data_IF_376457437269
#
_entry.id   IF_376457437269
#
_cell.length_a   1.000
_cell.length_b   1.000
_cell.length_c   1.000
_cell.angle_alpha   90.00
_cell.angle_beta   90.00
_cell.angle_gamma   90.00
#
_symmetry.space_group_name_H-M   'P 1'
#
loop_
_entity.id
_entity.type
_entity.pdbx_description
1 polymer ?
#
# COMPACT_ATOMS: atom_id res chain seq x y z
N UNK A 1 16.84 -13.72 -4.58
CA UNK A 1 17.27 -14.60 -3.36
C UNK A 1 18.22 -16.08 -4.39
N UNK A 2 17.01 -16.55 -5.73
CA UNK A 2 17.48 -17.38 -5.96
C UNK A 2 18.86 -17.37 -6.57
N UNK A 3 19.66 -16.27 -6.91
CA UNK A 3 21.11 -16.04 -7.04
C UNK A 3 21.92 -16.18 -5.53
N UNK A 4 21.70 -16.44 -4.54
CA UNK A 4 22.45 -16.79 -3.63
C UNK A 4 23.11 -15.43 -2.56
N UNK A 5 23.10 -14.69 -3.10
CA UNK A 5 23.77 -13.09 -2.65
C UNK A 5 23.17 -12.03 -1.76
N UNK A 6 22.15 -13.14 -0.69
CA UNK A 6 21.87 -12.12 0.44
C UNK A 6 20.58 -13.08 1.43
N UNK A 7 20.13 -12.61 2.80
CA UNK A 7 19.35 -12.92 3.59
C UNK A 7 18.10 -11.86 3.34
N UNK A 8 16.80 -12.66 3.63
CA UNK A 8 15.47 -11.43 3.81
C UNK A 8 15.08 -11.71 5.38
N UNK A 9 15.85 -10.66 5.88
CA UNK A 9 15.59 -10.37 7.56
C UNK A 9 13.94 -10.33 8.19
N UNK A 10 13.78 -9.17 7.24
CA UNK A 10 11.72 -8.92 7.95
C UNK A 10 10.87 -8.67 6.53
N UNK A 11 10.15 -8.85 6.43
CA UNK A 11 8.59 -8.62 5.13
C UNK A 11 8.61 -7.56 5.67
N UNK A 12 8.16 -6.63 4.96
CA UNK A 12 7.70 -4.98 4.99
C UNK A 12 6.30 -5.27 6.41
N UNK A 13 5.58 -6.24 5.39
CA UNK A 13 4.62 -5.95 7.12
C UNK A 13 4.79 -6.66 8.20
N UNK A 14 6.22 -7.35 8.32
CA UNK A 14 6.85 -7.18 9.91
C UNK A 14 7.32 -6.02 9.90
N UNK A 15 7.32 -5.17 9.53
CA UNK A 15 8.23 -3.67 9.54
C UNK A 15 6.92 -2.60 10.28
N UNK A 16 5.84 -2.68 9.63
CA UNK A 16 4.49 -1.77 9.48
C UNK A 16 3.53 -2.52 8.97
N UNK A 17 2.57 -2.87 10.04
CA UNK A 17 1.12 -2.96 9.99
C UNK A 17 0.78 -2.42 8.91
N UNK A 18 0.28 -2.69 7.61
CA UNK A 18 -0.49 -1.76 7.25
C UNK A 18 -0.13 -0.70 6.45
N UNK A 19 1.19 -0.89 5.96
CA UNK A 19 2.14 -0.01 5.04
C UNK A 19 1.18 0.27 3.81
N UNK A 20 1.17 1.76 3.39
CA UNK A 20 0.53 2.10 2.25
C UNK A 20 1.58 2.01 1.18
N UNK A 21 1.43 0.78 0.21
CA UNK A 21 2.31 0.49 -1.09
C UNK A 21 1.75 1.16 -2.15
N UNK A 22 1.53 0.72 -3.23
CA UNK A 22 0.80 1.77 -4.28
C UNK A 22 -0.28 2.16 -4.66
N UNK A 23 -0.23 3.39 -5.52
CA UNK A 23 -1.55 4.38 -5.25
C UNK A 23 -1.64 4.20 -7.14
N UNK A 24 -2.84 4.13 -7.28
CA UNK A 24 -3.15 5.08 -8.68
C UNK A 24 -3.70 6.83 -8.32
N UNK A 25 -2.61 6.83 -9.06
CA UNK A 25 -2.07 9.22 -8.94
C UNK A 25 -2.72 9.27 -10.31
N UNK A 26 -3.22 10.33 -10.25
CA UNK A 26 -3.87 11.31 -11.52
C UNK A 26 -3.67 12.76 -11.03
N UNK A 27 -3.81 13.39 -12.05
CA UNK A 27 -3.33 15.01 -12.03
C UNK A 27 -4.54 15.37 -11.70
N UNK A 28 -4.92 16.29 -10.66
CA UNK A 28 -5.96 16.64 -9.92
C UNK A 28 -7.01 17.64 -11.17
N UNK A 29 -6.29 18.07 -12.09
CA UNK A 29 -6.70 19.13 -12.92
C UNK A 29 -7.52 18.65 -14.14
N UNK A 30 -7.06 16.49 -14.39
CA UNK A 30 -7.72 15.80 -15.48
C UNK A 30 -8.75 15.11 -14.76
N UNK A 31 -8.79 14.98 -13.41
CA UNK A 31 -9.76 14.43 -12.42
C UNK A 31 -11.08 14.84 -12.77
N UNK A 32 -11.06 16.56 -12.30
CA UNK A 32 -12.26 17.37 -12.51
C UNK A 32 -12.45 17.26 -14.07
N UNK A 33 -11.75 17.59 -15.36
CA UNK A 33 -12.43 17.46 -16.17
C UNK A 33 -12.70 16.01 -16.71
N UNK A 34 -12.88 14.90 -16.44
CA UNK A 34 -12.83 13.75 -16.75
C UNK A 34 -13.73 12.94 -15.69
N UNK A 35 -14.33 13.46 -15.00
CA UNK A 35 -14.97 13.03 -13.22
C UNK A 35 -15.46 11.59 -14.06
N UNK A 36 -16.59 11.39 -14.88
CA UNK A 36 -17.43 10.39 -15.45
C UNK A 36 -16.42 9.19 -15.43
N UNK A 37 -15.02 9.11 -16.46
CA UNK A 37 -14.09 8.64 -16.77
C UNK A 37 -13.11 8.34 -15.96
N UNK A 38 -12.91 8.81 -14.62
CA UNK A 38 -12.23 8.43 -13.29
C UNK A 38 -13.04 7.84 -12.74
N UNK A 39 -14.45 7.64 -12.27
CA UNK A 39 -15.03 6.56 -12.02
C UNK A 39 -15.06 5.45 -12.43
N UNK A 40 -15.38 5.92 -13.86
CA UNK A 40 -15.29 4.25 -14.28
C UNK A 40 -14.07 3.27 -14.09
N UNK A 41 -12.72 3.90 -13.84
CA UNK A 41 -11.43 3.89 -13.99
C UNK A 41 -11.22 3.26 -12.28
N UNK A 42 -11.60 3.86 -11.86
CA UNK A 42 -11.97 3.23 -10.04
C UNK A 42 -12.46 1.89 -9.72
N UNK A 43 -14.03 2.13 -10.57
CA UNK A 43 -14.26 0.79 -10.60
C UNK A 43 -13.55 -0.19 -11.26
N UNK A 44 -13.20 -0.11 -12.74
CA UNK A 44 -12.37 -1.07 -13.03
C UNK A 44 -11.20 -1.57 -12.08
N UNK A 45 -9.95 -0.29 -11.77
CA UNK A 45 -9.60 -1.09 -10.43
C UNK A 45 -9.96 -2.12 -9.54
N UNK A 46 -11.13 -1.22 -9.14
CA UNK A 46 -11.38 -2.42 -7.41
C UNK A 46 -11.93 -3.44 -8.23
N UNK A 47 -12.66 -4.05 -9.23
CA UNK A 47 -12.87 -5.18 -10.04
C UNK A 47 -11.77 -6.05 -10.60
N UNK A 48 -10.78 -5.31 -10.94
CA UNK A 48 -9.66 -5.86 -11.03
C UNK A 48 -8.52 -6.44 -9.99
N UNK A 49 -8.52 -6.01 -8.77
CA UNK A 49 -7.99 -5.88 -7.67
C UNK A 49 -8.59 -7.61 -7.00
N UNK A 50 -10.18 -7.33 -6.82
CA UNK A 50 -10.76 -8.35 -6.55
C UNK A 50 -10.65 -9.88 -7.33
N UNK A 51 -10.62 -9.61 -8.84
CA UNK A 51 -10.24 -10.81 -9.72
C UNK A 51 -8.95 -11.42 -9.51
N UNK A 52 -7.99 -10.36 -9.33
CA UNK A 52 -6.36 -10.74 -8.88
C UNK A 52 -6.23 -11.22 -7.32
N UNK A 53 -7.06 -11.11 -6.12
CA UNK A 53 -7.05 -11.53 -5.01
C UNK A 53 -8.24 -12.86 -5.14
N UNK A 54 -8.84 -13.65 -6.07
CA UNK A 54 -9.58 -14.68 -6.14
C UNK A 54 -8.40 -16.01 -6.52
N UNK A 55 -8.33 -16.78 -5.09
CA UNK A 55 -7.45 -17.56 -5.38
C UNK A 55 -7.90 -18.86 -6.95
N UNK A 56 -9.10 -18.84 -7.53
CA UNK A 56 -9.35 -19.16 -9.01
C UNK A 56 -8.67 -18.80 -9.69
N UNK A 57 -8.43 -17.57 -9.92
CA UNK A 57 -7.66 -16.55 -11.42
C UNK A 57 -6.54 -16.61 -10.94
N UNK A 58 -5.81 -17.06 -10.37
CA UNK A 58 -4.50 -17.50 -9.04
C UNK A 58 -3.55 -18.17 -10.96
N UNK A 59 -3.75 -18.84 -10.86
CA UNK A 59 -3.09 -19.82 -12.58
C UNK A 59 -3.27 -18.46 -13.70
N UNK A 60 -4.31 -18.00 -13.70
CA UNK A 60 -4.60 -17.41 -15.16
C UNK A 60 -3.33 -15.97 -14.79
N UNK A 61 -3.52 -15.28 -13.86
CA UNK A 61 -2.55 -14.08 -13.66
C UNK A 61 -1.46 -14.27 -13.56
N UNK A 62 -0.90 -15.51 -13.09
CA UNK A 62 0.72 -15.88 -12.90
C UNK A 62 1.19 -15.92 -14.35
N UNK A 63 0.19 -16.65 -15.30
CA UNK A 63 0.69 -16.61 -16.49
C UNK A 63 0.63 -15.27 -16.96
N UNK A 64 -0.09 -14.16 -16.96
CA UNK A 64 -0.35 -12.75 -17.34
C UNK A 64 1.02 -12.30 -16.73
N UNK A 65 1.09 -11.98 -15.93
CA UNK A 65 2.33 -11.73 -15.17
C UNK A 65 3.77 -11.78 -15.95
N UNK A 66 3.30 -13.09 -16.53
CA UNK A 66 4.74 -13.71 -16.75
C UNK A 66 5.71 -13.31 -18.15
N UNK A 67 4.40 -12.92 -18.67
CA UNK A 67 4.61 -12.69 -20.28
C UNK A 67 5.44 -11.24 -20.24
N UNK A 68 6.89 -11.97 -21.92
CA UNK A 68 7.47 -10.97 -21.55
C UNK A 68 7.49 -9.34 -21.95
N UNK A 69 6.11 -9.23 -22.21
CA UNK A 69 5.86 -7.49 -22.16
C UNK A 69 5.79 -6.92 -21.04
N UNK A 70 5.36 -7.69 -19.88
CA UNK A 70 5.27 -7.31 -18.80
C UNK A 70 6.38 -7.84 -17.72
N UNK A 71 6.30 -8.26 -17.09
CA UNK A 71 7.47 -8.55 -15.80
C UNK A 71 8.62 -9.92 -16.17
N UNK A 72 8.06 -10.56 -17.42
CA UNK A 72 8.98 -11.32 -17.76
C UNK A 72 10.17 -12.31 -17.12
N UNK A 73 9.44 -12.53 -16.18
CA UNK A 73 9.92 -13.12 -15.22
C UNK A 73 9.33 -14.24 -14.76
N UNK A 74 10.03 -16.00 -14.17
CA UNK A 74 9.71 -17.39 -14.47
C UNK A 74 8.09 -17.01 -13.60
N UNK A 75 7.06 -17.72 -13.72
CA UNK A 75 5.92 -17.99 -13.68
C UNK A 75 5.89 -18.80 -12.02
N UNK A 76 7.11 -20.00 -11.65
CA UNK A 76 7.07 -20.29 -10.47
C UNK A 76 7.28 -19.41 -9.17
N UNK A 77 8.33 -18.03 -9.46
CA UNK A 77 8.81 -16.96 -8.88
C UNK A 77 7.63 -16.32 -8.90
N UNK A 78 7.03 -15.58 -9.36
CA UNK A 78 5.50 -14.82 -9.26
C UNK A 78 4.66 -15.63 -8.38
N UNK A 79 4.35 -17.04 -8.64
CA UNK A 79 3.29 -17.85 -7.95
C UNK A 79 3.57 -17.45 -6.55
N UNK A 80 5.10 -18.11 -6.03
CA UNK A 80 5.54 -18.14 -4.80
C UNK A 80 5.25 -16.76 -4.11
N UNK A 81 5.62 -15.20 -4.71
CA UNK A 81 5.28 -14.30 -4.38
C UNK A 81 3.87 -13.67 -4.07
N UNK A 82 2.83 -14.03 -4.55
CA UNK A 82 1.43 -14.09 -4.77
C UNK A 82 1.17 -14.76 -3.87
N UNK A 83 1.87 -15.64 -3.29
CA UNK A 83 1.28 -17.32 -2.23
C UNK A 83 2.17 -16.62 -1.02
N UNK A 84 2.22 -15.28 -0.48
CA UNK A 84 3.48 -15.11 0.35
C UNK A 84 4.66 -15.94 0.81
N UNK A 85 5.09 -16.41 -0.08
CA UNK A 85 6.34 -17.57 0.07
C UNK A 85 7.26 -17.19 -0.06
N UNK A 86 8.07 -16.73 -0.28
CA UNK A 86 9.82 -16.13 -0.48
C UNK A 86 10.85 -16.90 0.10
N UNK A 87 11.88 -17.42 -0.66
CA UNK A 87 12.63 -17.88 -0.32
C UNK A 87 13.67 -16.99 0.44
N UNK A 88 13.88 -17.10 1.43
CA UNK A 88 14.43 -15.56 2.45
C UNK A 88 16.45 -16.36 2.89
N UNK A 89 16.37 -17.63 2.59
CA UNK A 89 18.00 -16.99 2.45
C UNK A 89 18.73 -18.08 1.63
N UNK A 90 20.15 -18.12 1.35
CA UNK A 90 20.84 -19.03 0.04
C UNK A 90 20.62 -20.56 0.53
N UNK A 91 20.26 -20.95 1.62
CA UNK A 91 19.89 -22.56 2.03
C UNK A 91 18.44 -23.04 1.86
N UNK A 92 18.29 -22.53 0.90
CA UNK A 92 16.60 -22.88 0.72
C UNK A 92 15.58 -22.18 1.29
N UNK A 93 15.83 -22.05 2.60
CA UNK A 93 15.01 -21.46 3.50
C UNK A 93 14.21 -20.71 3.25
N UNK A 94 12.40 -21.21 3.22
CA UNK A 94 11.07 -20.79 2.98
C UNK A 94 10.73 -20.12 3.94
N UNK A 95 9.90 -18.80 3.88
CA UNK A 95 8.79 -17.99 4.70
C UNK A 95 7.31 -17.61 4.06
N UNK A 96 6.42 -18.34 5.07
CA UNK A 96 5.37 -17.56 4.76
C UNK A 96 4.70 -16.70 5.48
N UNK A 97 3.66 -15.49 4.60
CA UNK A 97 3.34 -14.87 5.28
C UNK A 97 1.57 -14.48 4.97
N UNK A 98 1.14 -14.57 5.44
CA UNK A 98 -1.00 -14.92 4.96
C UNK A 98 -1.22 -13.56 4.53
N UNK A 99 -0.71 -12.00 5.14
CA UNK A 99 -0.57 -10.54 5.03
C UNK A 99 0.39 -10.11 3.61
N UNK A 100 1.28 -10.82 3.59
CA UNK A 100 2.41 -10.35 2.36
C UNK A 100 1.85 -9.59 1.38
N UNK A 101 0.43 -10.13 0.50
CA UNK A 101 0.47 -9.52 -0.68
C UNK A 101 -1.64 -9.51 -0.16
N UNK A 102 -1.96 -8.36 -0.07
CA UNK A 102 -2.97 -7.99 0.50
C UNK A 102 -3.94 -7.51 -1.05
N UNK A 103 -4.69 -7.82 -1.85
CA UNK A 103 -4.74 -6.83 -2.93
C UNK A 103 -6.11 -6.69 -3.19
N UNK A 104 -7.32 -6.86 -2.63
CA UNK A 104 -8.68 -6.51 -2.18
C UNK A 104 -9.41 -6.37 -1.04
N UNK A 105 -10.71 -5.80 -0.77
CA UNK A 105 -10.85 -5.30 0.17
C UNK A 105 -10.92 -3.85 0.50
N UNK A 106 -11.76 -3.06 1.13
CA UNK A 106 -12.39 -1.84 1.39
C UNK A 106 -10.88 -1.83 2.00
N UNK A 107 -10.41 -1.85 3.18
CA UNK A 107 -9.19 -0.80 3.78
C UNK A 107 -7.68 -1.21 2.86
N UNK A 108 -7.79 -2.18 2.00
CA UNK A 108 -6.62 -2.18 0.53
C UNK A 108 -7.04 -1.08 -0.09
N UNK A 109 -8.05 -0.57 -0.36
CA UNK A 109 -8.38 -0.13 -1.56
C UNK A 109 -8.54 1.37 -1.68
N UNK A 110 -9.07 1.52 -0.40
CA UNK A 110 -9.44 2.94 -0.08
C UNK A 110 -8.53 3.76 0.20
N UNK A 111 -8.48 5.02 -0.64
CA UNK A 111 -7.21 6.21 0.11
C UNK A 111 -7.45 6.22 1.18
N UNK A 112 -6.32 6.37 2.43
CA UNK A 112 -6.76 6.38 3.78
C UNK A 112 -5.84 8.11 4.00
N UNK A 113 -6.55 9.22 3.92
CA UNK A 113 -5.66 10.27 4.64
C UNK A 113 -4.63 10.04 5.62
N UNK A 114 -4.46 9.07 7.14
CA UNK A 114 -4.10 8.62 8.02
C UNK A 114 -2.82 8.25 7.07
N UNK A 115 -2.33 7.65 6.50
CA UNK A 115 -1.51 7.07 5.56
C UNK A 115 -0.64 8.38 4.83
N UNK A 116 -1.27 9.27 4.06
CA UNK A 116 -1.04 10.11 3.44
C UNK A 116 -0.02 11.12 4.67
N UNK A 117 -0.78 11.58 5.74
CA UNK A 117 -0.20 12.30 6.95
C UNK A 117 1.15 11.54 7.45
N UNK A 118 1.26 10.15 7.34
CA UNK A 118 2.45 9.38 8.25
C UNK A 118 3.22 9.23 7.37
N UNK A 119 3.29 9.26 5.76
CA UNK A 119 4.39 9.18 4.95
C UNK A 119 5.08 10.79 5.17
N UNK A 120 4.05 11.65 5.07
CA UNK A 120 4.72 13.40 5.29
C UNK A 120 5.29 13.48 6.74
N UNK A 121 4.70 12.88 7.39
CA UNK A 121 5.75 12.84 9.30
C UNK A 121 7.03 11.91 9.06
N UNK A 122 7.04 11.32 7.64
CA UNK A 122 8.42 10.07 8.10
C UNK A 122 9.16 11.40 6.36
N UNK A 123 8.50 12.13 5.92
CA UNK A 123 9.28 13.14 5.22
C UNK A 123 10.45 14.17 6.04
N UNK A 124 9.01 14.60 7.23
CA UNK A 124 10.05 15.41 7.96
C UNK A 124 10.77 14.95 8.74
N UNK A 125 10.71 14.27 9.19
CA UNK A 125 11.63 12.84 10.33
C UNK A 125 12.93 12.70 9.92
N UNK A 126 13.04 12.88 8.52
CA UNK A 126 14.13 12.44 7.85
C UNK A 126 14.45 13.68 6.89
N UNK A 127 14.10 15.20 7.28
CA UNK A 127 14.31 16.49 7.11
C UNK A 127 14.25 16.38 5.51
N UNK A 128 13.27 16.31 4.57
CA UNK A 128 13.01 16.34 3.45
C UNK A 128 12.72 17.48 3.09
N UNK A 129 11.41 17.26 4.02
CA UNK A 129 10.36 19.09 4.06
C UNK A 129 10.28 19.32 5.29
N UNK A 130 10.65 20.93 5.58
CA UNK A 130 9.89 21.27 6.67
C UNK A 130 8.36 21.27 7.29
N UNK A 131 8.04 21.44 8.32
CA UNK A 131 6.77 21.32 8.77
C UNK A 131 5.83 22.04 8.77
N UNK A 132 4.85 21.93 8.63
CA UNK A 132 3.97 23.08 8.24
C UNK A 132 2.16 22.88 8.92
N UNK A 133 1.42 23.33 9.11
CA UNK A 133 0.12 22.94 9.36
C UNK A 133 -0.69 22.91 7.50
N UNK A 134 0.13 23.91 6.84
CA UNK A 134 -0.11 23.94 5.08
C UNK A 134 -0.14 22.75 4.82
N UNK A 135 1.42 22.31 5.08
CA UNK A 135 1.87 20.90 3.94
C UNK A 135 1.17 19.43 4.82
N UNK A 136 1.20 19.85 5.83
CA UNK A 136 0.20 18.01 6.57
C UNK A 136 -1.30 18.21 5.57
N UNK A 137 -1.56 19.74 5.38
CA UNK A 137 -3.19 19.82 4.72
C UNK A 137 -3.26 19.46 3.47
N UNK A 138 -2.24 19.71 2.58
CA UNK A 138 -1.53 19.19 1.24
C UNK A 138 -1.84 18.14 1.31
N UNK A 139 -0.78 17.56 1.89
CA UNK A 139 -0.26 15.70 2.04
C UNK A 139 -1.67 14.93 2.17
N UNK A 140 -2.28 15.16 3.11
CA UNK A 140 -3.29 14.57 3.46
C UNK A 140 -4.52 14.74 2.22
N UNK A 141 -4.98 15.71 1.60
CA UNK A 141 -5.57 16.57 0.44
C UNK A 141 -5.04 15.62 -0.66
N UNK A 142 -3.97 15.14 -0.46
CA UNK A 142 -3.42 14.29 -1.73
C UNK A 142 -4.34 12.64 -2.08
N UNK A 143 -4.68 12.41 -0.97
CA UNK A 143 -5.07 10.97 -1.01
C UNK A 143 -6.89 11.79 -1.06
N UNK A 144 -8.02 11.09 -2.19
CA UNK A 144 -8.69 11.47 -2.84
C UNK A 144 -9.93 10.43 -2.01
N UNK A 145 -10.21 10.02 -0.84
CA UNK A 145 -11.47 9.05 -0.32
C UNK A 145 -12.85 9.29 -1.00
N UNK A 146 -13.31 10.56 -0.96
CA UNK A 146 -14.28 11.23 -1.66
C UNK A 146 -15.08 10.69 -3.31
N UNK A 147 -13.19 10.84 -3.79
CA UNK A 147 -13.52 10.28 -5.23
C UNK A 147 -13.66 8.86 -5.70
N UNK A 148 -13.07 8.09 -4.32
CA UNK A 148 -13.09 7.06 -4.70
C UNK A 148 -14.57 6.37 -3.73
N UNK A 149 -15.27 7.01 -3.02
CA UNK A 149 -16.55 6.58 -2.54
C UNK A 149 -17.67 7.04 -3.56
N UNK A 150 -17.68 8.53 -4.08
CA UNK A 150 -18.55 8.74 -5.58
C UNK A 150 -18.82 7.44 -5.97
N UNK A 151 -17.20 6.38 -6.46
CA UNK A 151 -16.91 5.93 -7.81
C UNK A 151 -17.78 4.55 -7.20
N UNK A 152 -17.61 4.11 -6.27
CA UNK A 152 -18.23 2.92 -5.97
C UNK A 152 -19.50 2.86 -5.47
N UNK A 153 -20.26 3.83 -5.21
CA UNK A 153 -21.79 4.08 -4.86
C UNK A 153 -21.71 3.23 -3.69
N UNK A 154 -20.50 2.88 -2.20
CA UNK A 154 -20.40 1.94 -1.27
C UNK A 154 -20.85 3.16 -0.20
N UNK A 155 -22.09 3.07 0.54
CA UNK A 155 -22.94 3.31 1.29
C UNK A 155 -21.41 2.97 2.90
N UNK A 156 -21.03 3.90 3.82
CA UNK A 156 -20.16 3.55 4.98
C UNK A 156 -20.31 2.02 5.77
N UNK A 157 -19.31 1.27 5.06
CA UNK A 157 -19.08 0.12 5.94
C UNK A 157 -17.72 -0.46 6.07
N UNK A 158 -17.09 0.24 7.24
CA UNK A 158 -15.24 -0.35 7.42
C UNK A 158 -14.88 1.01 8.00
N UNK A 159 -14.81 1.30 9.34
CA UNK A 159 -13.72 2.02 9.87
C UNK A 159 -12.79 0.53 10.44
N UNK A 160 -12.07 1.00 9.62
CA UNK A 160 -10.84 -0.03 9.43
C UNK A 160 -9.99 0.65 10.88
N UNK A 161 -9.98 -0.06 12.15
CA UNK A 161 -9.46 0.19 13.09
C UNK A 161 -7.74 0.79 13.03
N UNK A 162 -7.62 1.62 13.88
CA UNK A 162 -6.77 2.65 13.93
C UNK A 162 -5.72 1.81 13.77
N UNK A 163 -4.76 2.15 13.09
CA UNK A 163 -3.25 2.12 13.33
C UNK A 163 -2.17 1.62 11.77
N UNK A 164 -1.50 2.82 11.73
CA UNK A 164 -0.23 2.24 10.76
C UNK A 164 1.00 1.70 11.69
N UNK A 165 0.73 0.29 12.02
CA UNK A 165 1.64 -0.38 13.40
C UNK A 165 2.62 -0.62 13.00
N UNK A 166 3.50 0.73 13.95
CA UNK A 166 5.41 0.21 12.72
C UNK A 166 6.27 -0.80 14.15
N UNK A 167 6.74 -1.43 13.95
CA UNK A 167 7.27 -2.45 14.29
C UNK A 167 8.07 -1.98 15.69
N UNK A 168 8.45 -0.59 15.88
CA UNK A 168 9.66 -0.09 16.56
C UNK A 168 8.94 1.79 16.47
N UNK A 169 9.29 2.41 17.77
CA UNK A 169 8.86 3.50 17.59
C UNK A 169 7.68 3.83 18.78
N UNK A 170 6.63 5.54 18.83
CA UNK A 170 5.79 5.34 19.07
C UNK A 170 4.67 5.09 18.29
N UNK A 171 3.27 4.70 18.40
CA UNK A 171 2.25 4.86 17.67
C UNK A 171 1.93 5.99 17.13
N UNK A 172 1.67 6.02 15.48
CA UNK A 172 1.42 7.31 14.67
C UNK A 172 -0.65 7.73 14.71
N UNK A 173 -0.57 8.85 15.27
CA UNK A 173 -1.34 9.55 15.35
C UNK A 173 -1.82 10.67 14.02
N UNK A 174 -2.60 10.50 13.50
CA UNK A 174 -2.95 10.89 12.58
C UNK A 174 -3.04 12.90 13.03
N UNK A 175 -4.34 12.75 14.19
CA UNK A 175 -4.72 13.81 14.65
C UNK A 175 -3.79 14.74 15.26
N UNK A 176 -2.68 14.23 15.71
CA UNK A 176 -1.63 14.40 16.61
C UNK A 176 0.25 14.37 15.87
N UNK A 177 0.23 15.19 14.45
CA UNK A 177 1.39 14.64 13.68
C UNK A 177 2.90 15.43 14.30
N UNK A 178 2.72 16.69 15.38
CA UNK A 178 3.56 17.35 16.16
C UNK A 178 4.49 16.41 17.03
N UNK A 179 3.30 16.06 17.42
CA UNK A 179 3.08 14.77 19.23
C UNK A 179 4.06 13.61 18.34
N UNK A 180 3.63 12.93 17.84
CA UNK A 180 4.49 11.78 17.43
C UNK A 180 5.64 12.31 16.45
N UNK A 181 6.11 13.63 15.50
CA UNK A 181 7.36 13.53 15.64
C UNK A 181 8.38 14.23 16.81
N UNK A 182 7.52 14.75 17.87
CA UNK A 182 8.45 14.43 19.04
C UNK A 182 8.47 13.84 19.88
N UNK A 183 7.46 12.55 20.09
CA UNK A 183 7.86 11.02 20.33
C UNK A 183 9.07 10.53 19.66
N UNK A 184 8.89 10.36 18.34
CA UNK A 184 9.77 9.43 17.78
C UNK A 184 10.80 10.46 17.60
N UNK A 185 11.37 11.07 17.22
CA UNK A 185 12.41 11.87 17.43
C UNK A 185 13.18 11.59 19.22
N UNK A 186 12.71 11.04 20.28
CA UNK A 186 13.55 11.11 20.87
C UNK A 186 13.65 9.03 21.32
N UNK A 187 13.13 8.73 20.10
CA UNK A 187 12.92 6.90 20.41
C UNK A 187 14.41 6.66 19.22
N UNK A 188 15.12 7.55 18.52
CA UNK A 188 16.17 7.48 17.48
C UNK A 188 17.43 8.03 18.65
#
# INVERSE_FOLDING_TARGET
MAAGVGRILHFGVDMIARCPEKVLAVRSRWAMANTPTLQRLVRACVRAAAWCASPENRPELVQILAEPERLGIEPQTIRHILDGRLTVAPNGETRTHGRFFILDGWPALRPDPRHALWLYAQMVRWRQIEHSPAAAAAAAGVYRPDLFDAAIAAREDASAADGIGAFAGPLFTADDVPGYLAAIARSA
#
